data_IF_598912163133
#
_entry.id   IF_598912163133
#
_cell.length_a   1.000
_cell.length_b   1.000
_cell.length_c   1.000
_cell.angle_alpha   90.00
_cell.angle_beta   90.00
_cell.angle_gamma   90.00
#
_symmetry.space_group_name_H-M   'P 1'
#
loop_
_entity.id
_entity.type
_entity.pdbx_description
1 polymer ?
#
# COMPACT_ATOMS: atom_id res chain seq x y z
N UNK A 1 26.99 6.99 -26.17
CA UNK A 1 25.53 7.14 -26.07
C UNK A 1 25.38 6.25 -24.63
N UNK A 2 24.30 6.82 -23.80
CA UNK A 2 24.11 7.20 -22.14
C UNK A 2 23.45 6.22 -21.86
N UNK A 3 23.48 5.01 -20.45
CA UNK A 3 23.42 3.85 -20.54
C UNK A 3 22.05 3.68 -20.18
N UNK A 4 21.92 2.46 -21.02
CA UNK A 4 20.39 1.93 -20.86
C UNK A 4 20.56 0.94 -19.50
N UNK A 5 20.28 1.98 -18.33
CA UNK A 5 20.32 1.04 -17.00
C UNK A 5 19.54 0.45 -17.12
N UNK A 6 19.10 -1.05 -17.10
CA UNK A 6 18.93 -2.27 -17.02
C UNK A 6 18.36 -2.17 -15.59
N UNK A 7 16.97 -2.20 -15.59
CA UNK A 7 16.16 -1.78 -14.71
C UNK A 7 15.44 -3.54 -14.33
N UNK A 8 16.27 -4.16 -13.96
CA UNK A 8 15.95 -5.89 -13.35
C UNK A 8 15.57 -5.43 -11.95
N UNK A 9 14.21 -5.83 -11.95
CA UNK A 9 13.57 -6.98 -10.61
C UNK A 9 12.52 -6.41 -9.98
N UNK A 10 12.35 -4.86 -10.42
CA UNK A 10 11.03 -4.22 -9.46
C UNK A 10 9.65 -4.49 -10.33
N UNK A 11 9.17 -5.13 -9.95
CA UNK A 11 7.35 -6.03 -10.46
C UNK A 11 6.52 -4.53 -9.67
N UNK A 12 6.07 -3.83 -10.17
CA UNK A 12 5.20 -2.28 -9.85
C UNK A 12 3.42 -3.18 -10.48
N UNK A 13 2.75 -2.56 -10.19
CA UNK A 13 1.55 -3.06 -11.11
C UNK A 13 0.77 -1.47 -10.01
N UNK A 14 0.21 -1.07 -11.38
CA UNK A 14 -0.82 -0.01 -11.30
C UNK A 14 -2.24 -0.17 -10.87
N UNK A 15 -3.14 0.40 -10.43
CA UNK A 15 -4.33 0.60 -9.58
C UNK A 15 -4.59 2.16 -10.01
N UNK A 16 -5.92 2.47 -10.72
CA UNK A 16 -6.65 3.73 -10.51
C UNK A 16 -7.89 3.12 -10.26
N UNK A 17 -8.31 4.44 -9.10
CA UNK A 17 -10.23 4.13 -9.11
C UNK A 17 -10.82 4.80 -9.96
N UNK A 18 -11.74 4.27 -9.45
CA UNK A 18 -12.55 3.99 -8.21
C UNK A 18 -12.78 2.31 -8.17
N UNK A 19 -11.97 1.64 -6.90
CA UNK A 19 -12.57 0.99 -6.73
C UNK A 19 -11.14 0.34 -5.34
N UNK A 20 -11.29 -0.80 -5.13
CA UNK A 20 -10.79 -1.57 -3.90
C UNK A 20 -9.24 -2.17 -4.21
N UNK A 21 -7.89 -1.82 -3.42
CA UNK A 21 -7.19 -2.39 -3.61
C UNK A 21 -6.78 -3.37 -2.18
N UNK A 22 -6.10 -4.48 -2.65
CA UNK A 22 -5.87 -5.40 -1.32
C UNK A 22 -4.40 -5.58 -1.21
N UNK A 23 -4.08 -5.39 -0.06
CA UNK A 23 -3.01 -5.78 0.08
C UNK A 23 -3.28 -7.53 0.85
N UNK A 24 -2.00 -7.96 1.39
CA UNK A 24 -2.25 -9.06 2.35
C UNK A 24 -2.76 -9.70 3.37
N UNK A 25 -2.10 -8.09 4.29
CA UNK A 25 -3.30 -7.59 5.34
C UNK A 25 -4.13 -6.59 5.54
N UNK A 26 -3.90 -5.74 4.41
CA UNK A 26 -5.09 -4.97 4.48
C UNK A 26 -5.94 -4.32 3.11
N UNK A 27 -6.67 -3.56 3.50
CA UNK A 27 -7.69 -3.39 2.10
C UNK A 27 -7.91 -1.93 1.85
N UNK A 28 -7.78 -0.97 0.99
CA UNK A 28 -7.98 0.50 0.94
C UNK A 28 -9.03 0.73 -0.52
N UNK A 29 -9.93 1.44 -0.43
CA UNK A 29 -10.70 2.09 -1.04
C UNK A 29 -9.90 3.46 -2.14
N UNK A 30 -10.18 3.43 -3.37
CA UNK A 30 -9.49 4.16 -4.12
C UNK A 30 -10.89 5.10 -4.26
N UNK A 31 -10.58 6.50 -4.46
CA UNK A 31 -11.67 6.98 -4.78
C UNK A 31 -11.54 7.68 -6.43
N UNK A 32 -12.23 8.24 -6.81
CA UNK A 32 -12.22 9.07 -8.18
C UNK A 32 -10.93 10.06 -8.52
N UNK A 33 -10.25 9.53 -9.70
CA UNK A 33 -8.73 10.21 -9.70
C UNK A 33 -7.89 10.17 -9.06
N UNK A 34 -8.01 8.95 -7.59
CA UNK A 34 -6.84 8.47 -6.97
C UNK A 34 -5.88 7.25 -7.86
N UNK A 35 -5.11 6.88 -7.43
CA UNK A 35 -4.06 5.90 -8.12
C UNK A 35 -3.34 5.13 -7.09
N UNK A 36 -2.96 4.19 -6.76
CA UNK A 36 -1.97 3.00 -6.12
C UNK A 36 -0.99 2.33 -6.59
N UNK A 37 0.00 2.54 -6.25
CA UNK A 37 1.56 2.25 -7.58
C UNK A 37 1.82 0.81 -6.37
N UNK A 38 1.94 -0.32 -6.31
CA UNK A 38 2.32 -1.22 -5.63
C UNK A 38 3.77 -1.51 -5.98
N UNK A 39 4.93 -1.79 -5.22
CA UNK A 39 6.12 -1.71 -5.27
C UNK A 39 6.34 -3.11 -4.66
N UNK A 40 6.54 -4.64 -5.53
CA UNK A 40 7.08 -5.75 -4.42
C UNK A 40 8.30 -5.99 -4.72
N UNK A 41 9.25 -5.84 -4.05
CA UNK A 41 11.09 -5.79 -3.96
C UNK A 41 11.32 -6.96 -3.42
N UNK A 42 10.19 -8.11 -3.26
CA UNK A 42 10.44 -10.00 -3.08
C UNK A 42 11.63 -9.06 -1.40
N UNK A 43 11.33 -7.77 -0.74
CA UNK A 43 11.86 -8.22 0.63
C UNK A 43 10.93 -8.43 2.02
N UNK A 44 11.29 -8.17 3.02
CA UNK A 44 10.25 -8.44 4.22
C UNK A 44 8.92 -7.53 4.11
N UNK A 45 9.04 -6.31 2.77
CA UNK A 45 8.13 -5.54 3.30
C UNK A 45 7.82 -5.24 1.91
N UNK A 46 6.38 -4.57 1.44
CA UNK A 46 5.85 -4.36 -0.20
C UNK A 46 5.12 -3.03 -0.11
N UNK A 47 5.88 -2.17 -1.09
CA UNK A 47 5.48 -0.49 -0.87
C UNK A 47 4.41 -0.55 -1.47
N UNK A 48 3.38 0.36 -1.40
CA UNK A 48 2.54 0.85 -1.91
C UNK A 48 2.12 2.51 -1.78
N UNK A 49 2.95 3.39 -3.15
CA UNK A 49 2.50 4.08 -3.55
C UNK A 49 0.93 4.94 -3.89
N UNK A 50 0.32 5.75 -3.13
CA UNK A 50 -1.04 6.04 -3.28
C UNK A 50 -0.53 7.69 -3.62
N UNK A 51 -1.42 7.99 -4.79
CA UNK A 51 -1.33 9.52 -5.92
C UNK A 51 -2.73 10.02 -5.41
N UNK A 52 -3.29 10.86 -5.78
CA UNK A 52 -4.12 11.84 -6.53
C UNK A 52 -3.97 13.10 -6.47
N UNK A 53 -5.07 13.61 -6.90
CA UNK A 53 -4.92 15.25 -7.39
C UNK A 53 -4.12 15.86 -6.09
N UNK A 54 -3.13 16.53 -6.11
CA UNK A 54 -2.14 17.50 -5.67
C UNK A 54 -1.72 16.19 -3.93
N UNK A 55 -2.01 15.00 -3.72
CA UNK A 55 -1.96 14.13 -3.03
C UNK A 55 -1.01 13.32 -3.23
N UNK A 56 -0.20 12.80 -1.72
CA UNK A 56 0.31 11.57 -2.08
C UNK A 56 0.86 11.09 -0.35
N UNK A 57 0.68 9.40 -0.55
CA UNK A 57 1.34 8.92 0.81
C UNK A 57 1.71 7.41 0.74
N UNK A 58 2.79 7.08 0.77
CA UNK A 58 3.45 6.13 1.22
C UNK A 58 3.03 4.88 1.68
N UNK A 59 2.39 3.55 1.51
CA UNK A 59 2.09 2.59 2.42
C UNK A 59 2.85 1.61 2.44
N UNK A 60 3.35 0.79 3.80
CA UNK A 60 4.10 -0.07 3.84
C UNK A 60 3.38 -1.12 4.26
N UNK A 61 3.24 -2.24 3.77
CA UNK A 61 3.02 -3.56 4.45
C UNK A 61 4.34 -4.61 5.24
N UNK A 62 3.47 -4.77 6.26
CA UNK A 62 5.64 -5.88 6.61
C UNK A 62 6.54 -4.84 7.26
N UNK A 63 7.65 -5.29 7.79
CA UNK A 63 8.48 -4.79 8.02
C UNK A 63 8.79 -3.07 7.53
N UNK A 64 8.43 -2.10 7.56
CA UNK A 64 8.51 -0.80 7.73
C UNK A 64 10.32 -0.29 7.76
N UNK A 65 10.83 0.57 7.00
CA UNK A 65 12.39 0.96 7.50
C UNK A 65 12.22 1.88 8.35
N UNK A 66 11.44 2.84 8.97
CA UNK A 66 11.17 4.04 9.50
C UNK A 66 9.92 4.53 10.14
N UNK A 67 10.59 5.14 11.10
CA UNK A 67 9.33 5.89 11.67
C UNK A 67 7.87 6.70 11.30
N UNK A 68 6.65 5.85 10.90
CA UNK A 68 5.63 6.53 10.05
C UNK A 68 4.84 6.92 10.79
N UNK A 69 4.16 7.69 10.21
CA UNK A 69 2.79 8.68 10.63
C UNK A 69 1.91 8.40 11.47
N UNK A 70 1.39 6.85 10.68
CA UNK A 70 0.46 6.25 11.27
C UNK A 70 0.84 4.79 11.21
N UNK A 71 0.50 4.08 12.20
CA UNK A 71 0.93 2.19 12.34
C UNK A 71 -0.66 1.78 12.89
N UNK A 72 -0.62 0.76 11.74
CA UNK A 72 -2.17 0.12 11.95
C UNK A 72 -1.78 -1.73 12.35
N UNK A 73 -2.68 -1.69 13.20
CA UNK A 73 -2.11 -3.48 13.96
C UNK A 73 -3.52 -4.22 12.44
N UNK A 74 -2.82 -5.27 11.87
CA UNK A 74 -3.52 -6.02 10.90
C UNK A 74 -4.21 -7.16 11.99
N UNK A 75 -3.87 -7.55 13.02
CA UNK A 75 -4.18 -8.67 13.57
C UNK A 75 -3.88 -9.77 13.57
N UNK A 76 -2.84 -9.89 12.22
CA UNK A 76 -2.14 -11.27 12.09
C UNK A 76 -0.88 -11.67 12.20
N UNK A 77 -0.11 -12.83 12.08
CA UNK A 77 0.78 -13.32 12.60
C UNK A 77 2.09 -11.83 11.68
N UNK A 78 1.76 -12.40 10.32
CA UNK A 78 2.30 -11.06 9.56
C UNK A 78 1.62 -11.32 8.67
N UNK A 79 2.11 -10.04 7.91
CA UNK A 79 2.58 -8.69 8.25
C UNK A 79 1.49 -8.50 9.48
N UNK A 80 2.15 -7.97 10.59
CA UNK A 80 1.03 -7.61 11.68
C UNK A 80 1.25 -6.30 11.86
N UNK A 81 1.47 -5.09 10.65
CA UNK A 81 1.80 -3.97 11.13
C UNK A 81 1.16 -3.32 9.55
N UNK A 82 0.85 -2.18 9.20
CA UNK A 82 0.64 -1.37 8.27
C UNK A 82 1.40 -0.02 8.46
N UNK A 83 2.10 0.37 7.86
CA UNK A 83 3.05 1.70 8.24
C UNK A 83 2.74 2.71 6.96
N UNK A 84 2.30 3.80 7.31
CA UNK A 84 1.41 4.94 6.70
C UNK A 84 2.53 6.07 6.91
N UNK A 85 3.23 6.56 5.83
CA UNK A 85 3.72 8.23 5.62
C UNK A 85 3.08 8.78 4.99
N UNK A 86 2.99 10.16 5.08
CA UNK A 86 2.35 10.87 4.52
C UNK A 86 2.54 12.20 4.13
N UNK A 87 3.18 12.01 2.83
CA UNK A 87 3.99 13.16 1.93
C UNK A 87 3.65 14.71 2.37
N UNK A 88 4.26 15.70 2.66
CA UNK A 88 4.67 16.86 2.54
C UNK A 88 2.89 17.82 1.84
N UNK A 89 2.39 18.35 2.69
CA UNK A 89 1.00 19.03 2.13
C UNK A 89 0.27 17.78 1.39
N UNK A 90 0.10 16.54 1.56
CA UNK A 90 -0.67 15.51 0.68
C UNK A 90 -1.44 14.85 1.30
N UNK A 91 -1.86 13.81 1.63
CA UNK A 91 -3.24 13.34 2.59
C UNK A 91 -2.61 13.91 3.77
N UNK A 92 -4.21 13.56 4.90
CA UNK A 92 -4.15 13.85 6.21
C UNK A 92 -4.20 12.52 6.80
N UNK A 93 -4.32 12.64 8.30
CA UNK A 93 -3.90 11.57 9.28
C UNK A 93 -5.13 11.13 8.88
N UNK A 94 -6.40 11.26 8.60
CA UNK A 94 -7.55 10.66 8.33
C UNK A 94 -7.46 9.44 7.25
N UNK A 95 -6.50 9.83 6.22
CA UNK A 95 -6.14 8.76 5.74
C UNK A 95 -5.95 7.21 5.93
N UNK A 96 -5.51 6.91 7.66
CA UNK A 96 -5.44 5.97 7.98
C UNK A 96 -6.36 4.99 8.35
N UNK A 97 -7.85 5.70 8.44
CA UNK A 97 -9.16 5.26 8.76
C UNK A 97 -10.00 4.71 7.80
N UNK A 98 -9.13 4.84 6.92
CA UNK A 98 -9.25 4.70 4.94
C UNK A 98 -8.60 3.08 5.10
N UNK A 99 -8.32 2.58 5.54
CA UNK A 99 -7.14 1.61 6.13
C UNK A 99 -7.66 0.31 6.61
N UNK A 100 -8.26 -0.54 5.50
CA UNK A 100 -9.28 -1.65 6.24
C UNK A 100 -8.07 -2.61 6.73
N UNK A 101 -8.72 -3.44 8.07
CA UNK A 101 -7.52 -4.58 8.05
C UNK A 101 -8.62 -5.90 8.90
N UNK A 102 -8.03 -6.93 9.65
CA UNK A 102 -8.77 -7.68 10.08
C UNK A 102 -10.17 -7.98 10.09
N UNK A 103 -11.21 -7.59 10.94
CA UNK A 103 -12.20 -7.80 10.51
C UNK A 103 -13.20 -6.82 9.44
N UNK A 104 -12.41 -5.94 9.45
CA UNK A 104 -12.83 -5.04 8.38
C UNK A 104 -12.55 -5.19 7.07
N UNK A 105 -11.39 -5.90 7.04
CA UNK A 105 -11.00 -6.43 5.46
C UNK A 105 -12.29 -7.05 4.69
N UNK A 106 -12.13 -6.76 3.59
CA UNK A 106 -13.16 -7.19 3.11
C UNK A 106 -13.01 -9.17 1.98
N UNK A 107 -13.66 -9.86 2.45
CA UNK A 107 -13.28 -11.00 2.11
C UNK A 107 -12.56 -11.28 0.52
N UNK A 108 -13.11 -10.40 -0.75
CA UNK A 108 -12.49 -10.56 -1.29
C UNK A 108 -10.63 -9.85 -1.54
N UNK A 109 -10.55 -9.53 -0.39
CA UNK A 109 -8.80 -9.65 -0.31
C UNK A 109 -8.39 -10.44 0.35
N UNK A 110 -8.94 -11.42 0.87
CA UNK A 110 -8.65 -12.49 1.42
C UNK A 110 -8.59 -13.70 0.73
N UNK A 111 -8.45 -13.25 -0.89
CA UNK A 111 -8.15 -14.58 -1.77
C UNK A 111 -6.63 -15.15 -1.38
N UNK A 112 -6.88 -16.80 -0.97
CA UNK A 112 -5.87 -17.65 -1.53
C UNK A 112 -5.69 -17.62 -2.44
N UNK A 113 -3.88 -18.07 -2.60
CA UNK A 113 -3.72 -18.81 -4.10
C UNK A 113 -4.48 -19.85 -3.88
N UNK A 114 -5.09 -20.11 -5.09
CA UNK A 114 -5.56 -21.15 -5.08
C UNK A 114 -4.03 -22.21 -5.49
N UNK A 115 -4.39 -23.27 -4.53
CA UNK A 115 -2.89 -24.43 -4.07
C UNK A 115 -2.96 -25.35 -5.94
#
# INVERSE_FOLDING_TARGET
>A
MPDAERSEGVQSTLYTGPGLVCGIGFGIELHQDEQMRKFDRMMDFVTYHLSGPQRGATIYEGNAPQDADAVIKTGRRFPSVIAIHLDEGGYDKSLARRVLTGRSLPAVCETKPTQ
#
